data_IF_535273104868
#
_entry.id   IF_535273104868
#
_cell.length_a   1.000
_cell.length_b   1.000
_cell.length_c   1.000
_cell.angle_alpha   90.00
_cell.angle_beta   90.00
_cell.angle_gamma   90.00
#
_symmetry.space_group_name_H-M   'P 1'
#
loop_
_entity.id
_entity.type
_entity.pdbx_description
1 polymer ?
#
# COMPACT_ATOMS: atom_id res chain seq x y z
N UNK A 1 14.45 -30.17 -1.95
CA UNK A 1 14.48 -30.31 -3.61
C UNK A 1 13.29 -30.17 -4.14
N UNK A 2 12.86 -28.86 -4.29
CA UNK A 2 11.64 -28.10 -4.77
C UNK A 2 11.43 -28.47 -6.22
N UNK A 3 10.11 -28.85 -6.15
CA UNK A 3 9.30 -29.40 -7.62
C UNK A 3 8.94 -28.20 -7.79
N UNK A 4 9.77 -28.14 -9.56
CA UNK A 4 9.43 -27.26 -10.31
C UNK A 4 8.38 -26.92 -10.86
N UNK A 5 7.39 -25.64 -10.79
CA UNK A 5 5.78 -25.68 -11.12
C UNK A 5 5.76 -25.64 -12.49
N UNK A 6 4.63 -26.47 -13.13
CA UNK A 6 4.50 -26.95 -14.19
C UNK A 6 3.73 -25.61 -14.96
N UNK A 7 4.20 -26.13 -16.80
CA UNK A 7 4.07 -24.71 -17.38
C UNK A 7 2.35 -24.79 -17.65
N UNK A 8 1.84 -23.46 -17.05
CA UNK A 8 0.76 -23.12 -17.20
C UNK A 8 -0.20 -22.90 -15.50
N UNK A 9 0.92 -23.42 -14.55
CA UNK A 9 0.15 -23.09 -13.31
C UNK A 9 0.77 -21.70 -12.70
N UNK A 10 1.32 -20.62 -13.46
CA UNK A 10 1.77 -19.57 -12.92
C UNK A 10 0.47 -18.37 -13.92
N UNK A 11 -0.01 -17.75 -13.00
CA UNK A 11 -1.00 -16.63 -12.77
C UNK A 11 -0.24 -15.09 -12.84
N UNK A 12 -0.60 -14.14 -13.47
CA UNK A 12 0.20 -12.81 -13.63
C UNK A 12 -0.19 -12.21 -12.21
N UNK A 13 -0.97 -12.45 -10.97
CA UNK A 13 -0.72 -12.34 -9.73
C UNK A 13 0.04 -13.01 -9.05
N UNK A 14 0.11 -14.16 -9.29
CA UNK A 14 1.77 -14.33 -8.39
C UNK A 14 3.18 -13.86 -9.00
N UNK A 15 2.54 -13.44 -10.20
CA UNK A 15 4.29 -12.70 -10.50
C UNK A 15 4.45 -11.99 -9.98
N UNK A 16 3.15 -10.70 -9.85
CA UNK A 16 3.02 -9.59 -9.38
C UNK A 16 3.52 -9.52 -8.05
N UNK A 17 2.85 -10.45 -7.40
CA UNK A 17 2.88 -11.44 -5.58
C UNK A 17 4.67 -11.05 -5.75
N UNK A 18 4.92 -12.62 -6.32
CA UNK A 18 6.79 -12.59 -6.01
C UNK A 18 7.28 -11.35 -6.32
N UNK A 19 7.60 -10.38 -7.50
CA UNK A 19 8.15 -9.71 -7.90
C UNK A 19 8.02 -8.34 -6.90
N UNK A 20 6.87 -8.08 -6.20
CA UNK A 20 6.73 -7.28 -4.96
C UNK A 20 7.28 -7.64 -4.02
N UNK A 21 7.34 -9.26 -3.53
CA UNK A 21 8.10 -9.32 -2.25
C UNK A 21 9.63 -9.53 -2.38
N UNK A 22 10.19 -9.73 -3.62
CA UNK A 22 11.81 -9.86 -4.08
C UNK A 22 11.95 -8.11 -4.13
N UNK A 23 11.29 -7.46 -4.76
CA UNK A 23 11.40 -5.82 -4.63
C UNK A 23 11.99 -5.61 -3.50
N UNK A 24 11.10 -5.71 -2.42
CA UNK A 24 11.13 -5.06 -0.68
C UNK A 24 12.42 -5.71 -0.45
N UNK A 25 12.99 -7.40 -0.97
CA UNK A 25 14.03 -7.36 0.02
C UNK A 25 15.47 -6.51 -0.72
N UNK A 26 15.04 -6.31 -2.22
CA UNK A 26 16.57 -6.38 -2.59
C UNK A 26 16.96 -5.29 -3.45
N UNK A 27 15.32 -4.77 -3.46
CA UNK A 27 15.51 -2.85 -4.18
C UNK A 27 14.57 -3.30 -5.83
N UNK A 28 14.28 -2.53 -6.06
CA UNK A 28 13.67 -2.54 -7.66
C UNK A 28 14.80 -2.87 -8.40
N UNK A 29 15.50 -1.59 -8.29
CA UNK A 29 17.03 -1.72 -8.96
C UNK A 29 17.62 -3.51 -9.41
N UNK A 30 17.93 -3.71 -8.43
CA UNK A 30 18.72 -5.10 -7.82
C UNK A 30 18.02 -6.23 -8.48
N UNK A 31 16.49 -6.10 -8.92
CA UNK A 31 15.56 -7.29 -9.17
C UNK A 31 16.20 -7.63 -10.84
N UNK A 32 16.21 -9.25 -10.91
CA UNK A 32 16.60 -9.94 -12.09
C UNK A 32 15.36 -10.87 -12.05
N UNK A 33 15.56 -10.94 -13.73
CA UNK A 33 14.41 -12.28 -14.25
C UNK A 33 14.44 -13.59 -13.41
N UNK A 34 15.56 -14.07 -13.42
CA UNK A 34 16.43 -14.80 -12.89
C UNK A 34 16.11 -15.30 -11.69
N UNK A 35 15.92 -13.93 -10.81
CA UNK A 35 15.79 -14.68 -9.25
C UNK A 35 13.94 -14.03 -9.18
N UNK A 36 13.68 -13.49 -10.02
CA UNK A 36 12.12 -13.70 -10.16
C UNK A 36 11.53 -15.11 -10.73
N UNK A 37 12.50 -15.67 -11.11
CA UNK A 37 11.78 -17.36 -11.43
C UNK A 37 12.39 -18.10 -10.38
N UNK A 38 13.60 -18.00 -9.70
CA UNK A 38 13.82 -18.44 -8.18
C UNK A 38 12.88 -18.31 -7.36
N UNK A 39 12.56 -17.44 -7.37
CA UNK A 39 11.13 -17.08 -6.46
C UNK A 39 9.72 -17.63 -6.44
N UNK A 40 9.45 -17.88 -7.99
CA UNK A 40 8.42 -18.70 -8.50
C UNK A 40 8.43 -19.80 -8.48
N UNK A 41 9.45 -20.43 -8.35
CA UNK A 41 10.07 -21.73 -8.31
C UNK A 41 10.18 -22.29 -9.74
N UNK A 42 9.81 -21.60 -10.50
CA UNK A 42 9.71 -21.61 -11.92
C UNK A 42 10.69 -21.69 -12.86
N UNK A 43 10.75 -22.06 -14.27
CA UNK A 43 11.33 -22.11 -14.80
C UNK A 43 11.68 -20.74 -15.96
N UNK A 44 12.88 -20.15 -16.42
CA UNK A 44 12.54 -18.66 -16.49
C UNK A 44 12.38 -18.65 -18.01
N UNK A 45 12.02 -19.65 -19.07
CA UNK A 45 11.10 -19.40 -20.09
C UNK A 45 9.42 -19.53 -19.88
N UNK A 46 9.19 -19.74 -18.33
CA UNK A 46 7.80 -19.57 -17.96
C UNK A 46 7.53 -18.08 -17.50
N UNK A 47 8.47 -17.36 -17.18
CA UNK A 47 8.23 -16.18 -16.35
C UNK A 47 8.19 -15.52 -17.64
N UNK A 48 8.82 -15.43 -18.68
CA UNK A 48 8.90 -14.69 -19.50
C UNK A 48 7.46 -14.95 -20.82
N UNK A 49 6.99 -15.71 -20.55
CA UNK A 49 5.29 -15.96 -21.39
C UNK A 49 4.92 -15.11 -20.49
N UNK A 50 4.35 -14.74 -19.28
CA UNK A 50 3.71 -14.24 -19.00
C UNK A 50 4.23 -12.35 -18.40
N UNK A 51 5.34 -12.12 -18.61
CA UNK A 51 6.03 -11.28 -19.04
C UNK A 51 7.16 -11.09 -19.70
N UNK A 52 7.39 -10.10 -20.96
CA UNK A 52 8.37 -10.13 -21.63
C UNK A 52 9.35 -9.03 -21.23
N UNK A 53 9.96 -9.71 -19.67
CA UNK A 53 11.14 -8.91 -19.09
C UNK A 53 11.43 -7.95 -18.08
N UNK A 54 12.29 -7.60 -17.64
CA UNK A 54 12.53 -6.86 -16.62
C UNK A 54 11.67 -5.87 -16.46
N UNK A 55 11.63 -4.55 -17.73
CA UNK A 55 10.71 -3.43 -17.69
C UNK A 55 9.57 -3.36 -17.49
N UNK A 56 8.45 -4.35 -18.34
CA UNK A 56 7.31 -4.87 -18.09
C UNK A 56 6.78 -5.58 -16.60
N UNK A 57 7.63 -6.70 -15.91
CA UNK A 57 7.86 -6.68 -14.96
C UNK A 57 7.61 -5.26 -14.19
N UNK A 58 8.58 -4.90 -14.31
CA UNK A 58 8.66 -3.26 -13.02
C UNK A 58 7.27 -2.42 -13.46
N UNK A 59 6.70 -2.48 -14.43
CA UNK A 59 5.45 -1.65 -15.07
C UNK A 59 4.48 -2.36 -14.66
N UNK A 60 4.37 -3.63 -14.48
CA UNK A 60 3.13 -4.24 -13.86
C UNK A 60 3.26 -4.43 -12.28
N UNK A 61 4.36 -4.16 -11.81
CA UNK A 61 4.58 -3.84 -10.42
C UNK A 61 4.13 -2.35 -9.88
N UNK A 62 4.91 -1.29 -11.07
CA UNK A 62 4.58 0.07 -10.61
C UNK A 62 2.56 0.06 -10.51
N UNK A 63 1.88 -0.96 -11.83
CA UNK A 63 0.25 -0.34 -11.93
C UNK A 63 -0.11 -1.45 -10.46
N UNK A 64 0.68 -2.55 -9.95
CA UNK A 64 -0.20 -3.13 -8.94
C UNK A 64 0.17 -1.76 -7.33
N UNK A 65 1.03 -1.39 -7.49
CA UNK A 65 1.39 -0.80 -6.69
C UNK A 65 0.42 0.81 -6.45
N UNK A 66 0.25 1.20 -7.63
CA UNK A 66 -0.51 2.49 -7.90
C UNK A 66 -1.67 2.05 -7.21
N UNK A 67 -2.68 0.92 -7.73
CA UNK A 67 -3.58 0.61 -7.36
C UNK A 67 -4.21 0.36 -6.24
N UNK A 68 -3.14 0.03 -5.46
CA UNK A 68 -3.36 -0.52 -4.05
C UNK A 68 -3.16 1.19 -2.98
N UNK A 69 -3.32 2.09 -3.82
CA UNK A 69 -3.22 3.64 -2.92
C UNK A 69 -4.43 4.24 -2.99
N UNK A 70 -4.98 3.93 -1.32
CA UNK A 70 -6.24 4.26 -1.05
C UNK A 70 -6.57 6.12 -1.69
N UNK A 71 -7.97 6.12 -2.36
CA UNK A 71 -8.47 7.54 -2.58
C UNK A 71 -9.23 7.53 -1.58
N UNK A 72 -9.12 8.93 -1.37
CA UNK A 72 -10.47 9.31 -0.41
C UNK A 72 -11.50 9.95 -1.08
N UNK A 73 -12.59 9.73 -0.52
CA UNK A 73 -13.68 10.09 -1.50
C UNK A 73 -14.63 11.26 -0.87
N UNK A 74 -14.09 11.50 0.35
CA UNK A 74 -14.88 12.18 1.40
C UNK A 74 -14.15 13.67 1.94
N UNK A 75 -14.60 14.86 2.47
CA UNK A 75 -14.14 15.71 2.91
C UNK A 75 -13.68 16.73 2.57
N UNK A 76 -13.11 17.88 2.76
CA UNK A 76 -12.78 19.33 1.58
C UNK A 76 -11.98 18.78 0.71
N UNK A 77 -11.87 19.20 -0.31
CA UNK A 77 -11.14 18.91 -1.27
C UNK A 77 -9.19 19.01 -1.34
N UNK A 78 -9.24 19.70 -0.42
CA UNK A 78 -7.64 20.14 0.53
C UNK A 78 -7.18 19.27 1.12
N UNK A 79 -7.84 18.39 1.81
CA UNK A 79 -7.75 17.65 2.57
C UNK A 79 -7.34 16.51 2.13
N UNK A 80 -8.13 16.09 1.14
CA UNK A 80 -8.41 14.79 0.56
C UNK A 80 -7.09 14.55 -0.14
N UNK A 81 -6.62 16.04 -0.92
CA UNK A 81 -5.30 15.84 -1.74
C UNK A 81 -4.19 15.77 -1.09
N UNK A 82 -4.21 16.10 0.75
CA UNK A 82 -2.98 16.05 1.11
C UNK A 82 -3.26 14.42 1.53
N UNK A 83 -4.79 13.71 1.74
CA UNK A 83 -4.33 12.47 2.69
C UNK A 83 -3.76 11.26 0.90
N UNK A 84 -4.49 11.53 -0.01
CA UNK A 84 -4.08 11.16 -1.54
C UNK A 84 -2.36 10.55 -1.61
N UNK A 85 -1.89 12.28 -1.37
CA UNK A 85 -0.96 12.15 -1.47
C UNK A 85 0.47 11.47 -0.31
N UNK A 86 -0.13 11.67 0.94
CA UNK A 86 0.48 11.27 2.09
C UNK A 86 0.42 9.52 2.09
N UNK A 87 -0.76 9.14 1.45
CA UNK A 87 -0.92 7.21 0.77
C UNK A 87 -0.36 7.02 -0.23
N UNK A 88 -0.26 8.09 -1.21
CA UNK A 88 0.75 7.50 -2.55
C UNK A 88 2.57 7.80 -2.02
N UNK A 89 2.88 8.61 -1.40
CA UNK A 89 3.87 8.38 -0.85
C UNK A 89 4.26 7.16 0.48
N UNK A 90 3.25 6.99 0.95
CA UNK A 90 3.91 5.87 1.70
C UNK A 90 3.85 4.29 1.50
N UNK A 91 3.22 4.36 0.06
CA UNK A 91 2.99 3.25 -0.50
C UNK A 91 4.44 3.24 -1.46
N UNK A 92 4.54 4.06 -2.27
CA UNK A 92 5.88 4.20 -2.79
C UNK A 92 7.22 3.97 -2.16
N UNK A 93 7.21 4.33 -1.18
CA UNK A 93 8.33 4.35 -0.20
C UNK A 93 8.66 2.40 -0.21
N UNK A 94 7.23 2.18 0.16
CA UNK A 94 7.44 0.59 1.02
C UNK A 94 8.41 -0.54 -0.07
N UNK A 95 8.09 -0.16 -1.58
CA UNK A 95 8.48 -0.96 -2.56
C UNK A 95 9.74 -0.52 -2.91
N UNK A 96 10.61 0.48 -3.01
CA UNK A 96 11.80 0.80 -3.29
C UNK A 96 12.70 0.30 -2.59
N UNK A 97 12.84 -0.29 -1.38
CA UNK A 97 13.91 -1.11 -0.36
C UNK A 97 14.91 -0.06 0.30
N UNK A 98 14.23 1.10 0.85
CA UNK A 98 15.04 2.03 1.59
C UNK A 98 14.28 1.16 2.82
N UNK A 99 15.61 0.63 3.72
CA UNK A 99 15.79 0.76 4.81
C UNK A 99 14.89 1.71 5.25
N UNK A 100 14.05 0.99 6.21
CA UNK A 100 13.64 2.11 6.92
C UNK A 100 14.64 2.66 7.84
N UNK A 101 15.16 3.81 7.42
CA UNK A 101 16.08 4.78 8.71
C UNK A 101 14.66 4.72 9.54
N UNK A 102 14.81 4.42 10.71
CA UNK A 102 13.73 4.63 11.95
C UNK A 102 13.68 6.01 11.41
N UNK A 103 11.87 6.08 11.64
CA UNK A 103 11.54 7.68 11.22
C UNK A 103 12.12 8.74 12.03
N UNK A 104 12.87 9.84 11.20
CA UNK A 104 13.57 10.73 12.11
C UNK A 104 12.43 11.46 12.91
N UNK A 105 12.54 11.47 13.94
CA UNK A 105 11.63 12.44 15.00
C UNK A 105 11.40 13.74 14.73
N UNK A 106 12.59 14.17 13.72
CA UNK A 106 12.62 15.97 13.57
C UNK A 106 11.70 15.90 11.86
N UNK A 107 11.30 14.88 11.52
CA UNK A 107 10.45 15.06 10.11
C UNK A 107 8.87 15.40 10.25
N UNK A 108 8.89 16.15 12.13
CA UNK A 108 7.30 16.10 11.86
C UNK A 108 7.77 18.17 11.53
N UNK A 109 7.54 18.40 10.66
CA UNK A 109 7.19 19.52 10.63
C UNK A 109 7.60 20.36 8.83
N UNK A 110 7.09 19.15 7.79
CA UNK A 110 7.23 19.98 6.69
C UNK A 110 5.91 20.71 6.77
N UNK A 111 6.05 22.20 6.79
CA UNK A 111 4.63 23.00 6.55
C UNK A 111 3.94 23.08 5.11
N UNK A 112 2.96 22.89 4.70
CA UNK A 112 2.62 22.89 3.07
C UNK A 112 2.96 23.77 3.36
N UNK A 113 3.30 24.17 1.44
CA UNK A 113 3.76 25.19 0.41
C UNK A 113 2.05 26.06 0.92
N UNK A 114 2.77 27.49 1.25
CA UNK A 114 1.52 28.55 1.19
C UNK A 114 0.75 28.37 -0.16
N UNK A 115 -1.07 28.00 0.55
CA UNK A 115 -1.87 27.92 -0.64
C UNK A 115 -2.10 29.69 -0.97
N UNK A 116 -2.74 29.88 -2.08
CA UNK A 116 -3.03 31.25 -2.42
C UNK A 116 -3.71 31.97 -0.97
N UNK A 117 -2.86 33.14 -0.79
CA UNK A 117 -3.14 33.98 0.20
C UNK A 117 -4.61 33.90 0.74
N UNK A 118 -4.45 33.81 2.20
CA UNK A 118 -6.02 33.78 2.61
C UNK A 118 -6.02 35.21 3.70
N UNK A 119 -6.50 36.20 3.89
CA UNK A 119 -6.38 37.20 4.83
C UNK A 119 -6.38 36.62 5.84
N UNK A 120 -5.63 36.73 7.12
CA UNK A 120 -5.13 36.02 8.28
C UNK A 120 -6.49 36.27 8.84
N UNK A 121 -7.61 35.12 9.23
CA UNK A 121 -8.84 35.97 10.35
C UNK A 121 -8.18 35.02 12.06
N UNK A 122 -7.46 35.54 12.64
CA UNK A 122 -7.43 35.49 13.90
C UNK A 122 -8.43 35.18 14.81
N UNK A 123 -8.53 33.85 14.33
CA UNK A 123 -10.39 33.04 15.49
C UNK A 123 -9.75 31.40 15.69
N UNK A 124 -9.82 31.95 17.10
CA UNK A 124 -9.24 30.68 17.70
C UNK A 124 -10.02 29.09 17.14
N UNK A 125 -8.93 28.04 16.21
CA UNK A 125 -9.89 26.51 15.88
C UNK A 125 -8.47 25.70 16.80
N UNK A 126 -8.98 25.33 18.03
CA UNK A 126 -8.53 24.52 18.22
C UNK A 126 -9.09 23.35 17.66
N UNK A 127 -8.32 22.45 17.08
CA UNK A 127 -9.08 21.03 16.68
C UNK A 127 -9.12 20.70 14.76
N UNK A 128 -7.81 20.85 14.50
CA UNK A 128 -7.84 20.25 13.17
C UNK A 128 -6.23 19.21 12.74
N UNK A 129 -6.36 18.73 14.12
CA UNK A 129 -4.64 18.32 13.86
C UNK A 129 -5.15 16.75 13.07
N UNK A 130 -5.36 16.55 12.21
CA UNK A 130 -5.66 15.48 11.49
C UNK A 130 -4.49 15.16 10.85
N UNK A 131 -3.03 14.75 11.84
CA UNK A 131 -1.50 14.60 11.04
C UNK A 131 -1.90 13.14 10.77
N UNK A 132 -1.63 13.40 9.46
CA UNK A 132 -0.86 11.77 8.77
C UNK A 132 -0.46 10.50 9.44
N UNK A 133 -1.70 9.46 10.32
CA UNK A 133 -1.31 8.80 11.67
C UNK A 133 -2.13 7.72 10.86
N UNK A 134 -1.54 7.04 10.48
CA UNK A 134 -1.11 5.56 9.94
C UNK A 134 -2.70 4.89 10.11
N UNK A 135 -3.23 4.86 9.30
CA UNK A 135 -5.23 3.88 9.63
C UNK A 135 -4.34 2.26 10.20
N UNK A 136 -5.01 3.11 11.55
CA UNK A 136 -5.44 1.30 12.11
C UNK A 136 -6.63 0.98 11.27
N UNK A 137 -6.65 -0.13 11.45
CA UNK A 137 -7.90 -1.29 11.16
C UNK A 137 -8.20 -1.99 12.66
N UNK A 138 -9.49 -1.52 12.35
CA UNK A 138 -9.86 -1.75 13.31
C UNK A 138 -11.79 -2.13 13.64
N UNK A 139 -12.64 -3.15 12.76
CA UNK A 139 -13.79 -3.20 12.55
C UNK A 139 -14.92 -2.85 13.69
N UNK A 140 -15.55 -2.57 12.61
CA UNK A 140 -17.47 -2.96 13.21
C UNK A 140 -17.73 -4.18 13.19
N UNK A 141 -17.67 -4.20 14.99
CA UNK A 141 -18.58 -5.39 15.47
C UNK A 141 -19.70 -5.32 15.47
N UNK A 142 -21.13 -5.28 14.44
CA UNK A 142 -22.48 -5.36 15.13
C UNK A 142 -22.47 -6.54 15.55
N UNK A 143 -23.82 -6.81 16.56
CA UNK A 143 -24.82 -7.62 16.31
C UNK A 143 -26.41 -6.93 16.88
N UNK A 144 -27.10 -7.17 16.25
CA UNK A 144 -28.24 -7.06 16.24
C UNK A 144 -29.05 -7.45 17.22
N UNK A 145 -29.88 -6.54 18.03
CA UNK A 145 -30.97 -7.03 19.05
C UNK A 145 -31.86 -7.96 18.78
N UNK A 146 -32.05 -8.90 19.03
CA UNK A 146 -33.60 -9.90 19.22
C UNK A 146 -34.11 -10.21 20.68
N UNK A 147 -35.07 -9.51 20.92
CA UNK A 147 -35.80 -9.28 22.65
C UNK A 147 -36.54 -10.70 22.89
N UNK A 148 -36.62 -10.72 24.11
CA UNK A 148 -37.48 -11.79 24.40
C UNK A 148 -37.76 -13.26 24.69
N UNK A 149 -38.12 -13.66 25.28
CA UNK A 149 -39.07 -14.66 26.21
C UNK A 149 -38.75 -15.14 27.49
N UNK A 150 -39.69 -14.88 28.36
CA UNK A 150 -39.64 -15.31 29.86
C UNK A 150 -39.46 -17.34 30.60
N UNK A 151 -39.11 -17.03 31.15
CA UNK A 151 -39.35 -18.47 32.20
C UNK A 151 -38.83 -18.51 33.78
N UNK A 152 -39.50 -18.39 34.56
CA UNK A 152 -39.42 -18.62 35.84
C UNK A 152 -39.68 -20.14 35.85
N UNK A 153 -38.91 -20.76 37.30
CA UNK A 153 -39.68 -20.47 38.62
C UNK A 153 -38.52 -20.86 39.44
N UNK A 154 -38.53 -20.45 40.63
CA UNK A 154 -38.44 -21.78 42.27
C UNK A 154 -39.22 -20.77 43.14
#
# INVERSE_FOLDING_TARGET
>A
MTARRAYGELDRTQVVSSLHALARRVGVQQVTMRELAAELGAAVPSVYYHVPGKQAALDLLAESVLAGIPVPDTGPWDIRLAELYCAAREVMLDVTGHRRHPADPRRRGARPPPGPAQPFAAGRSRGAQSRCRGGAHGALHLPAGLGQSGRSPR
#
